data_IF_972448123555
#
_entry.id   IF_972448123555
#
_cell.length_a   1.000
_cell.length_b   1.000
_cell.length_c   1.000
_cell.angle_alpha   90.00
_cell.angle_beta   90.00
_cell.angle_gamma   90.00
#
_symmetry.space_group_name_H-M   'P 1'
#
loop_
_entity.id
_entity.type
_entity.pdbx_description
1 polymer ?
#
# COMPACT_ATOMS: atom_id res chain seq x y z
N UNK A 1 -38.47 7.01 0.52
CA UNK A 1 -37.37 8.19 -0.05
C UNK A 1 -36.47 8.16 1.24
N UNK A 2 -36.44 9.02 1.92
CA UNK A 2 -35.19 9.17 2.93
C UNK A 2 -35.52 7.29 3.89
N UNK A 3 -36.14 6.63 4.08
CA UNK A 3 -36.47 5.56 5.28
C UNK A 3 -35.93 4.57 3.81
N UNK A 4 -35.93 4.64 2.52
CA UNK A 4 -34.90 3.50 1.50
C UNK A 4 -33.54 3.89 1.78
N UNK A 5 -32.91 4.84 1.79
CA UNK A 5 -31.56 5.38 1.92
C UNK A 5 -31.05 4.90 3.80
N UNK A 6 -31.79 5.19 4.30
CA UNK A 6 -31.62 4.98 5.98
C UNK A 6 -31.81 3.25 5.95
N UNK A 7 -32.35 2.61 5.65
CA UNK A 7 -32.55 1.11 5.20
C UNK A 7 -31.41 0.50 4.87
N UNK A 8 -30.52 1.02 3.57
CA UNK A 8 -29.64 0.74 3.08
C UNK A 8 -27.67 1.18 3.44
N UNK A 9 -28.24 2.38 4.35
CA UNK A 9 -27.56 2.36 5.48
C UNK A 9 -27.37 1.14 6.67
N UNK A 10 -28.05 0.88 7.08
CA UNK A 10 -28.72 0.03 8.12
C UNK A 10 -28.08 -1.58 7.71
N UNK A 11 -28.58 -1.89 6.65
CA UNK A 11 -27.98 -2.89 6.35
C UNK A 11 -26.24 -3.22 5.73
N UNK A 12 -25.99 -2.34 5.27
CA UNK A 12 -24.27 -2.02 5.34
C UNK A 12 -23.64 -1.78 6.96
N UNK A 13 -24.61 -1.61 7.51
CA UNK A 13 -23.81 -1.47 9.05
C UNK A 13 -24.33 -2.86 9.83
N UNK A 14 -25.39 -3.80 9.50
CA UNK A 14 -25.53 -5.01 10.55
C UNK A 14 -24.20 -6.08 9.71
N UNK A 15 -23.51 -5.73 8.58
CA UNK A 15 -23.06 -6.79 7.86
C UNK A 15 -21.51 -6.77 8.76
N UNK A 16 -21.23 -6.11 9.42
CA UNK A 16 -19.93 -6.29 10.07
C UNK A 16 -18.50 -5.83 9.14
N UNK A 17 -19.02 -5.39 7.60
CA UNK A 17 -18.17 -5.52 6.45
C UNK A 17 -17.17 -4.28 6.37
N UNK A 18 -18.16 -3.21 6.59
CA UNK A 18 -17.75 -1.86 5.91
C UNK A 18 -16.31 -2.00 6.43
N UNK A 19 -16.20 -2.24 7.35
CA UNK A 19 -14.25 -2.47 8.02
C UNK A 19 -13.75 -3.55 6.92
N UNK A 20 -13.92 -4.47 6.69
CA UNK A 20 -13.30 -5.34 5.53
C UNK A 20 -13.20 -4.91 4.70
N UNK A 21 -14.07 -4.13 3.78
CA UNK A 21 -14.09 -4.06 2.22
C UNK A 21 -13.03 -3.02 2.60
N UNK A 22 -13.41 -1.80 3.61
CA UNK A 22 -12.53 -0.32 3.73
C UNK A 22 -10.85 -0.99 3.80
N UNK A 23 -10.56 -1.81 4.67
CA UNK A 23 -8.91 -2.61 4.26
C UNK A 23 -8.71 -3.69 3.50
N UNK A 24 -9.86 -3.68 3.18
CA UNK A 24 -9.21 -4.70 1.17
C UNK A 24 -9.03 -3.69 0.64
N UNK A 25 -9.57 -2.22 0.53
CA UNK A 25 -9.68 -1.34 -0.60
C UNK A 25 -8.47 -0.38 -0.37
N UNK A 26 -7.82 -0.04 0.68
CA UNK A 26 -6.36 0.38 1.30
C UNK A 26 -5.51 -0.82 1.02
N UNK A 27 -5.67 -1.88 0.87
CA UNK A 27 -4.65 -2.65 0.91
C UNK A 27 -4.19 -2.89 -0.38
N UNK A 28 -5.08 -2.72 -1.49
CA UNK A 28 -5.07 -2.73 -2.78
C UNK A 28 -4.62 -1.25 -3.56
N UNK A 29 -4.68 -0.40 -2.48
CA UNK A 29 -4.09 0.88 -2.99
C UNK A 29 -2.58 0.75 -2.32
N UNK A 30 -2.35 0.72 -1.09
CA UNK A 30 -0.95 0.64 -0.73
C UNK A 30 -0.24 -0.52 -1.31
N UNK A 31 -0.79 -1.72 -2.28
CA UNK A 31 -0.45 -2.80 -2.77
C UNK A 31 0.05 -2.15 -4.15
N UNK A 32 -0.42 -1.33 -4.68
CA UNK A 32 -0.19 -0.85 -5.66
C UNK A 32 0.85 0.66 -5.53
N UNK A 33 1.05 1.04 -4.76
CA UNK A 33 2.61 2.27 -4.34
C UNK A 33 3.00 1.14 -3.97
N UNK A 34 3.00 0.35 -2.89
CA UNK A 34 4.25 -0.35 -3.21
C UNK A 34 4.90 -1.22 -4.49
N UNK A 35 4.00 -1.44 -5.68
CA UNK A 35 4.78 -2.06 -6.61
C UNK A 35 5.46 -0.66 -7.30
N UNK A 36 4.74 0.26 -7.46
CA UNK A 36 5.82 1.18 -8.00
C UNK A 36 7.15 1.42 -7.36
N UNK A 37 6.95 1.66 -5.91
CA UNK A 37 8.21 1.94 -5.35
C UNK A 37 9.22 0.95 -5.24
N UNK A 38 8.93 -0.58 -5.23
CA UNK A 38 9.50 -1.42 -5.12
C UNK A 38 10.13 -1.58 -6.46
N UNK A 39 9.43 -1.28 -7.64
CA UNK A 39 10.33 -1.13 -9.51
C UNK A 39 11.00 -0.21 -9.35
N UNK A 40 11.03 1.25 -8.86
CA UNK A 40 11.63 2.13 -8.50
C UNK A 40 12.91 1.54 -7.96
N UNK A 41 13.18 1.25 -6.53
CA UNK A 41 13.82 0.51 -5.55
C UNK A 41 14.76 -0.21 -6.44
N UNK A 42 14.37 -1.46 -7.41
CA UNK A 42 15.34 -2.33 -7.96
C UNK A 42 16.00 -1.68 -9.42
N UNK A 43 14.93 -0.68 -9.88
CA UNK A 43 15.83 -0.22 -11.07
C UNK A 43 16.94 0.69 -10.56
N UNK A 44 17.07 1.44 -9.35
CA UNK A 44 18.47 1.51 -8.64
C UNK A 44 19.06 0.90 -8.39
N UNK A 45 19.03 -0.15 -7.73
CA UNK A 45 19.88 -1.15 -7.79
C UNK A 45 20.78 -1.68 -8.99
N UNK A 46 19.61 -2.01 -9.32
CA UNK A 46 20.52 -2.84 -10.65
C UNK A 46 21.00 -1.93 -11.66
N UNK A 47 20.78 -0.07 -11.79
CA UNK A 47 21.78 0.73 -12.28
C UNK A 47 22.81 1.08 -11.52
N UNK A 48 22.74 0.83 -10.05
CA UNK A 48 24.49 0.78 -8.86
C UNK A 48 24.89 -0.42 -9.63
N UNK A 49 24.25 -1.86 -9.69
CA UNK A 49 24.95 -2.66 -9.31
C UNK A 49 25.99 -2.94 -10.75
N UNK A 50 25.30 -2.70 -12.23
CA UNK A 50 25.65 -2.29 -13.58
C UNK A 50 27.00 -1.55 -13.67
N UNK A 51 26.99 -0.20 -12.72
CA UNK A 51 28.38 0.40 -12.95
C UNK A 51 29.13 0.23 -11.52
N UNK A 52 28.86 -0.68 -11.00
CA UNK A 52 29.91 -1.52 -9.91
C UNK A 52 30.49 -2.49 -10.37
N UNK A 53 30.23 -3.17 -11.33
CA UNK A 53 30.34 -4.34 -11.99
C UNK A 53 31.15 -3.98 -13.48
N UNK A 54 30.65 -2.94 -14.22
CA UNK A 54 31.72 -2.22 -15.62
C UNK A 54 32.33 -1.47 -14.94
N UNK A 55 32.70 -0.60 -14.03
CA UNK A 55 33.33 0.40 -13.71
C UNK A 55 34.40 -0.15 -12.62
N UNK A 56 34.04 -0.96 -11.19
CA UNK A 56 34.94 -1.17 -10.35
C UNK A 56 35.73 -2.37 -10.78
N UNK A 57 34.75 -3.37 -10.99
CA UNK A 57 35.34 -4.75 -11.22
C UNK A 57 36.00 -5.00 -12.23
N UNK A 58 35.63 -4.71 -13.48
CA UNK A 58 35.73 -5.07 -14.85
C UNK A 58 35.15 -6.43 -15.16
N UNK A 59 33.70 -6.63 -14.80
CA UNK A 59 32.54 -7.77 -14.89
C UNK A 59 31.73 -7.74 -15.73
N UNK A 60 31.19 -8.78 -16.52
CA UNK A 60 30.11 -8.53 -17.60
C UNK A 60 29.21 -8.11 -16.67
N UNK A 61 28.14 -7.10 -16.80
CA UNK A 61 27.06 -7.34 -16.23
C UNK A 61 25.65 -8.55 -16.94
N UNK A 62 25.31 -8.61 -15.58
CA UNK A 62 24.07 -9.54 -15.48
C UNK A 62 23.09 -8.74 -14.61
N UNK A 63 22.03 -9.42 -15.69
CA UNK A 63 20.03 -9.05 -15.31
C UNK A 63 19.98 -10.26 -13.87
N UNK A 64 19.61 -9.73 -12.97
CA UNK A 64 19.21 -10.15 -11.49
C UNK A 64 17.76 -10.45 -11.82
N UNK A 65 16.76 -11.26 -11.96
CA UNK A 65 15.52 -11.39 -12.06
C UNK A 65 15.40 -11.72 -10.58
N UNK A 66 15.94 -12.05 -9.45
CA UNK A 66 15.65 -11.88 -8.16
C UNK A 66 15.76 -10.99 -7.41
N UNK A 67 16.55 -9.93 -7.68
CA UNK A 67 16.42 -8.88 -7.21
C UNK A 67 14.94 -7.78 -7.74
N UNK A 68 14.61 -8.09 -8.59
CA UNK A 68 13.31 -7.68 -9.31
C UNK A 68 12.19 -8.61 -8.68
N UNK A 69 12.20 -9.41 -8.42
CA UNK A 69 11.44 -10.39 -7.47
C UNK A 69 11.23 -9.62 -6.08
N UNK A 70 12.38 -9.42 -5.12
CA UNK A 70 12.68 -8.95 -3.91
C UNK A 70 11.97 -7.44 -4.09
N UNK A 71 13.09 -6.36 -4.79
CA UNK A 71 12.30 -4.99 -4.92
C UNK A 71 10.98 -4.86 -5.17
N UNK A 72 10.58 -5.51 -5.94
CA UNK A 72 8.94 -5.62 -5.75
C UNK A 72 8.15 -5.89 -5.13
N UNK A 73 8.31 -7.07 -4.42
CA UNK A 73 7.43 -7.88 -3.94
C UNK A 73 7.89 -6.92 -2.21
N UNK A 74 8.74 -6.76 -1.62
CA UNK A 74 9.42 -6.34 -0.48
C UNK A 74 8.96 -4.59 -0.59
N UNK A 75 8.49 -3.88 -1.90
CA UNK A 75 8.27 -3.00 -1.75
C UNK A 75 6.48 -2.65 -1.67
N UNK A 76 6.17 -3.78 -1.94
CA UNK A 76 4.54 -3.97 -2.13
C UNK A 76 4.25 -4.40 -0.37
N UNK A 77 5.06 -5.95 0.36
CA UNK A 77 4.90 -6.10 1.12
C UNK A 77 4.92 -4.90 2.29
N UNK A 78 6.17 -3.85 2.53
CA UNK A 78 6.71 -3.19 3.33
C UNK A 78 5.22 -2.43 3.27
N UNK A 79 5.17 -1.46 2.17
CA UNK A 79 4.62 -0.08 2.06
C UNK A 79 3.01 -0.81 2.41
N UNK A 80 2.16 -2.06 2.19
CA UNK A 80 1.24 -2.64 2.57
C UNK A 80 1.02 -3.09 3.69
N UNK A 81 1.88 -3.69 4.40
CA UNK A 81 1.89 -3.42 5.90
C UNK A 81 1.58 -2.49 6.63
N UNK A 82 2.91 -1.74 6.36
CA UNK A 82 2.69 -0.23 7.25
C UNK A 82 1.76 1.05 7.24
N UNK A 83 0.70 0.82 5.71
CA UNK A 83 0.02 1.51 5.49
C UNK A 83 -1.31 1.33 6.18
N UNK A 84 -1.59 -0.19 6.27
CA UNK A 84 -2.38 -0.60 7.39
C UNK A 84 -2.68 -0.89 8.83
N UNK A 85 -1.08 -0.61 9.33
CA UNK A 85 -1.24 -0.25 10.67
C UNK A 85 -1.14 1.09 10.67
N UNK A 86 -0.97 2.12 9.91
CA UNK A 86 -1.01 3.58 9.98
C UNK A 86 -2.55 3.89 10.16
N UNK A 87 -2.89 2.98 8.95
CA UNK A 87 -4.50 3.02 8.65
C UNK A 87 -5.25 3.42 10.59
N UNK A 88 -4.91 1.60 10.67
CA UNK A 88 -5.57 1.53 11.54
C UNK A 88 -5.68 2.61 12.94
N UNK A 89 -4.70 3.07 13.29
CA UNK A 89 -4.17 4.10 14.26
C UNK A 89 -5.07 5.65 13.99
N UNK A 90 -4.92 5.59 12.64
CA UNK A 90 -5.75 7.16 12.48
C UNK A 90 -7.50 6.77 12.66
N UNK A 91 -7.92 5.77 12.11
CA UNK A 91 -9.40 5.33 12.23
C UNK A 91 -9.67 4.95 13.57
N UNK A 92 -9.28 4.61 14.82
CA UNK A 92 -9.33 4.65 15.50
C UNK A 92 -9.82 5.57 16.28
N UNK A 93 -10.05 7.15 15.50
CA UNK A 93 -10.04 8.59 16.22
C UNK A 93 -11.91 8.44 16.18
N UNK A 94 -12.40 8.61 17.60
CA UNK A 94 -14.10 8.39 16.93
C UNK A 94 -14.36 9.55 16.06
N UNK A 95 -15.69 9.52 15.13
CA UNK A 95 -15.71 10.33 13.59
C UNK A 95 -16.63 11.25 14.48
N UNK A 96 -17.09 11.60 15.82
CA UNK A 96 -17.89 12.57 16.67
C UNK A 96 -16.74 14.06 16.69
N UNK A 97 -15.31 13.67 16.69
CA UNK A 97 -14.50 14.93 16.32
C UNK A 97 -14.14 15.60 15.33
N UNK A 98 -14.39 14.63 13.98
CA UNK A 98 -14.38 15.56 12.71
C UNK A 98 -15.86 15.81 12.45
N UNK A 99 -16.66 15.94 12.87
CA UNK A 99 -17.77 16.22 13.04
C UNK A 99 -18.49 18.19 13.76
N UNK A 100 -17.44 17.47 14.76
CA UNK A 100 -17.26 18.99 15.71
C UNK A 100 -16.08 20.09 15.25
N UNK A 101 -15.72 19.72 13.74
CA UNK A 101 -14.87 20.72 13.61
C UNK A 101 -15.54 21.94 12.64
N UNK A 102 -16.77 20.86 11.88
CA UNK A 102 -17.44 21.66 10.81
C UNK A 102 -18.71 22.75 11.53
N UNK A 103 -18.75 22.42 12.86
CA UNK A 103 -19.80 23.61 13.33
C UNK A 103 -18.50 24.33 14.72
#
# INVERSE_FOLDING_TARGET
>A
SYDERLRENAVLRTLGSSRKIVTGALAVEFSVLGAIAGVIAVAGAEAVLYIVQTQVFDMQPSWHIDLWALGIGGGILIITVLGLLRSREIITVPPLQSLRQID
#
